data_IF_466855644242
#
_entry.id   IF_466855644242
#
_cell.length_a   1.000
_cell.length_b   1.000
_cell.length_c   1.000
_cell.angle_alpha   90.00
_cell.angle_beta   90.00
_cell.angle_gamma   90.00
#
_symmetry.space_group_name_H-M   'P 1'
#
loop_
_entity.id
_entity.type
_entity.pdbx_description
1 polymer ?
#
# COMPACT_ATOMS: atom_id res chain seq x y z
N UNK A 1 3.36 8.92 13.74
CA UNK A 1 5.02 9.33 13.38
C UNK A 1 5.97 8.72 12.35
N UNK A 2 5.42 7.09 12.33
CA UNK A 2 5.93 6.34 11.22
C UNK A 2 5.42 6.43 9.81
N UNK A 3 4.17 6.62 9.67
CA UNK A 3 3.58 6.87 8.15
C UNK A 3 3.89 8.11 7.15
N UNK A 4 4.49 9.29 8.33
CA UNK A 4 4.38 10.33 7.68
C UNK A 4 5.79 10.67 7.80
N UNK A 5 6.68 10.33 8.67
CA UNK A 5 8.44 10.47 8.65
C UNK A 5 9.25 9.33 8.31
N UNK A 6 8.61 8.42 8.44
CA UNK A 6 9.58 6.71 8.70
C UNK A 6 9.40 6.61 6.69
N UNK A 7 9.37 7.33 5.80
CA UNK A 7 9.31 6.64 4.67
C UNK A 7 8.82 5.79 4.37
N UNK A 8 8.57 4.97 3.11
CA UNK A 8 8.14 3.62 2.84
C UNK A 8 8.37 2.32 3.83
N UNK A 9 10.04 2.78 4.27
CA UNK A 9 10.18 1.80 5.02
C UNK A 9 9.32 1.64 6.68
N UNK A 10 8.74 2.94 6.90
CA UNK A 10 7.99 3.29 8.31
C UNK A 10 6.67 2.29 8.02
N UNK A 11 6.45 2.66 6.87
CA UNK A 11 4.97 2.20 6.39
C UNK A 11 4.70 0.82 6.32
N UNK A 12 6.10 0.16 5.74
CA UNK A 12 5.63 -1.39 5.35
C UNK A 12 6.08 -2.01 7.02
N UNK A 13 6.78 -1.20 7.96
CA UNK A 13 6.95 -1.61 9.38
C UNK A 13 5.63 -1.85 10.27
N UNK A 14 5.00 -0.39 9.96
CA UNK A 14 4.00 -0.74 10.23
C UNK A 14 2.63 -1.91 9.99
N UNK A 15 2.45 -1.94 8.65
CA UNK A 15 1.89 -2.67 7.68
C UNK A 15 2.25 -4.17 8.99
N UNK A 16 2.83 -4.59 8.22
CA UNK A 16 3.66 -6.19 9.30
C UNK A 16 3.97 -6.34 10.84
N UNK A 17 3.08 -5.00 11.49
CA UNK A 17 2.80 -5.31 13.08
C UNK A 17 1.45 -5.34 12.92
N UNK A 18 0.47 -5.79 11.42
CA UNK A 18 -0.61 -5.59 11.93
C UNK A 18 -1.04 -6.83 12.40
N UNK A 19 -2.38 -7.17 13.34
CA UNK A 19 -2.55 -8.70 13.36
C UNK A 19 -2.81 -9.66 12.35
N UNK A 20 -2.56 -10.73 12.54
CA UNK A 20 -2.90 -11.76 11.34
C UNK A 20 -4.52 -12.29 11.36
N UNK A 21 -5.21 -11.31 12.39
CA UNK A 21 -7.09 -11.72 11.90
C UNK A 21 -7.52 -10.42 11.29
N UNK A 22 -6.93 -9.62 10.84
CA UNK A 22 -7.54 -8.41 10.08
C UNK A 22 -7.17 -8.93 8.54
N UNK A 23 -8.22 -8.83 7.97
CA UNK A 23 -8.17 -9.38 6.62
C UNK A 23 -8.43 -8.00 5.72
N UNK A 24 -8.13 -7.08 5.87
CA UNK A 24 -8.33 -5.72 5.45
C UNK A 24 -8.18 -4.41 6.01
N UNK A 25 -6.57 -4.09 5.69
CA UNK A 25 -6.61 -2.77 6.31
C UNK A 25 -6.79 -1.44 5.51
N UNK A 26 -7.06 -0.20 5.72
CA UNK A 26 -7.28 1.15 5.15
C UNK A 26 -5.46 1.73 5.32
N UNK A 27 -4.83 2.09 4.94
CA UNK A 27 -3.83 2.77 4.72
C UNK A 27 -3.82 4.33 4.96
N UNK A 28 -3.51 5.54 5.27
CA UNK A 28 -3.68 6.83 4.94
C UNK A 28 -1.93 7.58 5.05
N UNK A 29 -1.75 7.79 4.01
CA UNK A 29 -0.24 8.13 3.79
C UNK A 29 -0.26 9.49 2.73
N UNK A 30 1.39 9.57 2.35
CA UNK A 30 1.48 10.59 1.99
C UNK A 30 2.85 10.52 0.88
N UNK A 31 2.67 11.09 -0.48
CA UNK A 31 3.82 10.58 -1.52
C UNK A 31 5.14 11.52 -0.91
N UNK A 32 5.74 10.52 -1.62
CA UNK A 32 6.33 9.91 -2.74
C UNK A 32 6.12 8.45 -2.22
N UNK A 33 6.27 8.70 -0.23
CA UNK A 33 6.45 7.00 0.12
C UNK A 33 5.12 6.00 -0.15
N UNK A 34 4.05 6.55 -0.29
CA UNK A 34 2.65 5.93 -0.21
C UNK A 34 2.88 5.09 -1.73
N UNK A 35 3.01 6.28 -3.12
CA UNK A 35 2.93 5.70 -4.00
C UNK A 35 4.01 4.68 -4.31
N UNK A 36 5.69 4.69 -4.21
CA UNK A 36 6.32 4.23 -4.19
C UNK A 36 6.34 2.37 -3.45
N UNK A 37 5.51 2.52 -2.16
CA UNK A 37 5.50 1.47 -1.49
C UNK A 37 4.15 0.71 -2.50
N UNK A 38 3.01 1.21 -2.62
CA UNK A 38 2.03 0.56 -3.28
C UNK A 38 2.62 0.02 -4.49
N UNK A 39 3.67 0.52 -5.67
CA UNK A 39 4.07 -0.08 -6.96
C UNK A 39 5.01 -0.91 -6.78
N UNK A 40 6.08 -1.33 -5.41
CA UNK A 40 6.70 -2.15 -4.96
C UNK A 40 6.30 -3.00 -4.74
N UNK A 41 4.77 -2.88 -3.22
CA UNK A 41 3.65 -3.91 -2.91
C UNK A 41 3.38 -5.13 -4.26
N UNK A 42 2.97 -4.28 -5.36
CA UNK A 42 1.88 -4.86 -6.39
C UNK A 42 2.88 -5.15 -7.25
N UNK A 43 4.14 -4.85 -7.35
CA UNK A 43 5.36 -5.03 -8.31
C UNK A 43 4.78 -4.48 -9.94
N UNK A 44 4.38 -3.23 -10.01
CA UNK A 44 3.82 -2.28 -11.09
C UNK A 44 4.44 -0.97 -10.90
N UNK A 45 4.54 -0.31 -11.89
CA UNK A 45 4.99 1.09 -11.67
C UNK A 45 3.62 1.85 -11.46
N UNK A 46 4.01 2.66 -10.67
CA UNK A 46 2.86 3.72 -10.11
C UNK A 46 3.74 5.08 -10.26
N UNK A 47 3.33 5.97 -11.21
CA UNK A 47 4.38 7.25 -11.10
C UNK A 47 3.53 8.14 -9.91
N UNK A 48 2.23 7.92 -9.46
CA UNK A 48 1.45 8.99 -8.33
C UNK A 48 0.29 8.75 -8.48
N UNK A 49 -0.20 8.36 -7.18
CA UNK A 49 -1.02 8.59 -6.20
C UNK A 49 -1.72 9.96 -6.32
N UNK A 50 -2.99 10.38 -7.17
CA UNK A 50 -3.51 11.76 -6.98
C UNK A 50 -4.22 11.94 -5.42
N UNK A 51 -4.08 13.19 -4.93
CA UNK A 51 -5.11 12.93 -3.72
C UNK A 51 -6.57 12.59 -3.61
N UNK A 52 -6.71 11.81 -2.62
CA UNK A 52 -8.33 10.73 -2.08
C UNK A 52 -7.82 10.09 -3.52
N UNK A 53 -6.63 9.44 -4.13
CA UNK A 53 -6.94 8.65 -4.71
C UNK A 53 -6.21 7.24 -4.06
N UNK A 54 -6.99 5.79 -4.30
CA UNK A 54 -6.72 4.51 -3.87
C UNK A 54 -6.40 3.83 -4.68
N UNK A 55 -5.49 2.55 -3.84
CA UNK A 55 -4.77 1.64 -4.78
C UNK A 55 -4.92 0.63 -3.80
N UNK A 56 -6.33 -0.53 -4.31
CA UNK A 56 -6.15 -1.79 -3.81
C UNK A 56 -4.81 -3.16 -3.96
N UNK A 57 -4.55 -3.54 -3.34
CA UNK A 57 -3.58 -4.71 -3.33
C UNK A 57 -4.33 -5.55 -2.91
N UNK A 58 -4.47 -6.76 -3.40
CA UNK A 58 -4.84 -7.82 -2.45
C UNK A 58 -3.16 -9.53 -2.08
N UNK A 59 -3.24 -9.51 -1.21
CA UNK A 59 -2.13 -10.42 -0.92
C UNK A 59 -2.15 -12.15 -0.53
N UNK A 60 -1.54 -13.02 -0.93
CA UNK A 60 -1.77 -14.48 -0.57
C UNK A 60 -0.72 -14.74 0.44
N UNK A 61 -0.88 -14.18 1.37
CA UNK A 61 -0.19 -14.14 2.43
C UNK A 61 -0.89 -14.80 3.55
N UNK A 62 -0.54 -15.55 4.62
CA UNK A 62 -0.93 -16.29 5.99
C UNK A 62 -0.87 -14.90 6.65
N UNK A 63 -0.61 -13.96 6.87
CA UNK A 63 -0.39 -12.51 7.89
C UNK A 63 0.31 -11.45 7.29
N UNK A 64 0.06 -10.36 8.11
CA UNK A 64 0.92 -9.18 7.40
C UNK A 64 1.79 -9.00 7.75
N UNK A 65 2.72 -10.02 8.67
CA UNK A 65 3.96 -10.18 9.13
C UNK A 65 4.60 -11.10 7.73
N UNK A 66 4.22 -11.73 6.78
CA UNK A 66 5.10 -11.74 5.89
C UNK A 66 4.95 -11.14 4.65
N UNK A 67 4.54 -9.86 4.66
CA UNK A 67 4.00 -8.99 3.54
C UNK A 67 5.60 -8.32 3.44
N UNK A 68 5.88 -9.20 1.82
CA UNK A 68 6.58 -8.31 1.04
C UNK A 68 7.19 -7.60 -0.18
N UNK A 69 7.72 -6.43 -0.52
CA UNK A 69 7.24 -6.64 -2.05
C UNK A 69 7.27 -7.38 -3.29
N UNK A 70 6.61 -7.50 -4.08
CA UNK A 70 6.46 -7.98 -5.79
C UNK A 70 5.50 -9.09 -5.37
N UNK A 71 5.10 -9.12 -3.66
CA UNK A 71 3.41 -10.45 -3.59
C UNK A 71 2.65 -10.11 -3.88
N UNK A 72 1.98 -8.45 -4.30
CA UNK A 72 0.80 -8.17 -3.94
C UNK A 72 0.39 -8.40 -5.63
N UNK A 73 -1.04 -8.19 -6.18
CA UNK A 73 -1.89 -8.24 -6.58
C UNK A 73 -2.25 -7.03 -6.66
N UNK A 74 -2.29 -5.76 -7.81
CA UNK A 74 -2.73 -5.10 -8.06
C UNK A 74 -4.42 -5.59 -8.73
N UNK A 75 -5.79 -5.04 -7.69
CA UNK A 75 -7.05 -4.94 -7.85
C UNK A 75 -7.26 -4.02 -8.58
N UNK A 76 -7.40 -2.83 -8.10
CA UNK A 76 -7.70 -1.93 -8.77
C UNK A 76 -7.03 -0.71 -8.25
N UNK A 77 -6.75 0.59 -9.17
CA UNK A 77 -6.69 1.93 -8.67
C UNK A 77 -7.40 2.92 -9.82
N UNK A 78 -7.82 3.67 -8.14
CA UNK A 78 -8.91 4.62 -8.60
C UNK A 78 -8.76 5.77 -7.87
N UNK A 79 -9.17 7.04 -8.63
CA UNK A 79 -9.45 8.76 -7.90
C UNK A 79 -10.17 9.55 -8.48
N UNK A 80 -10.58 10.79 -7.85
CA UNK A 80 -11.97 11.65 -7.79
C UNK A 80 -11.66 12.16 -9.76
N UNK A 81 -10.97 11.84 -10.24
CA UNK A 81 -11.16 12.65 -11.59
C UNK A 81 -10.94 11.51 -12.40
N UNK A 82 -11.12 10.17 -11.97
CA UNK A 82 -11.07 9.08 -12.85
C UNK A 82 -12.17 8.90 -13.87
N UNK A 83 -12.54 9.07 -15.20
CA UNK A 83 -13.52 8.82 -15.43
C UNK A 83 -14.06 7.57 -16.41
N UNK A 84 -13.39 6.64 -15.75
CA UNK A 84 -13.64 5.11 -16.61
C UNK A 84 -15.03 4.40 -15.49
#
# INVERSE_FOLDING_TARGET
PAIYHGGQAGILKTLTQVPSTDRTVLLFGHNPDLTDLAGRLAGVSIINIPTCGIVRIDFGIAGWADLSPEHGRLIFFDYPKNME
#
